data_IF_950139823057
#
_entry.id   IF_950139823057
#
_cell.length_a   1.000
_cell.length_b   1.000
_cell.length_c   1.000
_cell.angle_alpha   90.00
_cell.angle_beta   90.00
_cell.angle_gamma   90.00
#
_symmetry.space_group_name_H-M   'P 1'
#
loop_
_entity.id
_entity.type
_entity.pdbx_description
1 polymer ?
#
# COMPACT_ATOMS: atom_id res chain seq x y z
N UNK A 1 32.42 63.95 -41.11
CA UNK A 1 31.30 63.84 -40.66
C UNK A 1 31.24 62.32 -40.66
N UNK A 2 31.61 61.30 -39.95
CA UNK A 2 31.11 59.83 -39.49
C UNK A 2 29.85 59.52 -39.06
N UNK A 3 28.99 58.89 -39.81
CA UNK A 3 27.66 58.34 -39.26
C UNK A 3 27.64 57.46 -38.34
N UNK A 4 27.63 56.95 -37.36
CA UNK A 4 27.62 56.21 -36.40
C UNK A 4 26.24 55.45 -36.82
N UNK A 5 25.65 54.41 -37.28
CA UNK A 5 24.90 53.54 -37.43
C UNK A 5 24.79 52.63 -36.27
N UNK A 6 23.84 52.65 -35.39
CA UNK A 6 23.53 52.10 -34.07
C UNK A 6 22.48 50.57 -34.35
N UNK A 7 23.32 49.57 -34.81
CA UNK A 7 22.37 48.18 -35.14
C UNK A 7 21.76 48.10 -33.34
N UNK A 8 20.50 48.19 -33.46
CA UNK A 8 20.04 47.65 -32.11
C UNK A 8 19.29 46.10 -32.39
N UNK A 9 20.43 45.42 -31.98
CA UNK A 9 19.99 43.84 -32.04
C UNK A 9 19.00 43.57 -30.87
N UNK A 10 17.68 43.58 -31.36
CA UNK A 10 16.73 42.50 -30.36
C UNK A 10 16.57 41.85 -30.59
N UNK A 11 17.09 41.38 -29.65
CA UNK A 11 17.10 39.88 -28.64
C UNK A 11 15.57 39.03 -28.32
N UNK A 12 15.32 38.64 -29.69
CA UNK A 12 13.78 38.02 -29.10
C UNK A 12 14.35 36.64 -28.25
N UNK A 13 13.75 36.83 -26.91
CA UNK A 13 14.47 35.66 -25.94
C UNK A 13 12.81 34.75 -26.37
N UNK A 14 12.91 33.88 -26.98
CA UNK A 14 12.23 32.74 -27.66
C UNK A 14 12.08 31.88 -25.94
N UNK A 15 11.29 32.60 -24.64
CA UNK A 15 10.27 31.95 -23.87
C UNK A 15 10.03 30.51 -24.22
N UNK A 16 10.29 29.64 -24.43
CA UNK A 16 9.59 28.40 -24.35
C UNK A 16 9.20 28.14 -22.93
N UNK A 17 7.16 28.69 -23.45
CA UNK A 17 6.04 28.02 -22.85
C UNK A 17 6.19 26.67 -22.54
N UNK A 18 7.01 25.84 -21.44
CA UNK A 18 6.36 24.45 -21.27
C UNK A 18 5.30 24.92 -20.59
N UNK A 19 4.55 23.96 -21.45
CA UNK A 19 3.56 23.59 -21.13
C UNK A 19 2.82 23.37 -19.51
N UNK A 20 2.53 23.84 -18.49
CA UNK A 20 2.19 23.49 -17.43
C UNK A 20 1.16 21.80 -17.22
N UNK A 21 0.66 21.91 -18.66
CA UNK A 21 -0.35 20.86 -18.52
C UNK A 21 -0.44 19.50 -18.55
N UNK A 22 1.00 18.56 -18.51
CA UNK A 22 0.74 17.51 -18.11
C UNK A 22 1.36 17.20 -16.72
N UNK A 23 0.85 17.53 -15.80
CA UNK A 23 0.99 17.03 -14.37
C UNK A 23 1.39 15.75 -14.34
N UNK A 24 2.73 15.06 -14.57
CA UNK A 24 2.88 13.82 -14.53
C UNK A 24 2.77 13.28 -13.31
N UNK A 25 1.82 13.05 -12.80
CA UNK A 25 0.84 12.55 -11.81
C UNK A 25 0.59 10.89 -12.02
N UNK A 26 0.21 10.34 -11.23
CA UNK A 26 0.17 8.97 -11.44
C UNK A 26 0.19 7.79 -10.21
N UNK A 27 -0.92 7.43 -10.13
CA UNK A 27 -0.67 6.17 -9.21
C UNK A 27 -1.88 4.48 -9.68
N UNK A 28 -0.72 3.66 -9.58
CA UNK A 28 -0.76 1.93 -9.34
C UNK A 28 -0.76 1.39 -8.53
N UNK A 29 -1.96 0.42 -8.09
CA UNK A 29 -2.57 -0.04 -6.92
C UNK A 29 -2.17 -1.88 -7.57
N UNK A 30 -2.67 -2.59 -6.46
CA UNK A 30 -2.86 -3.88 -6.96
C UNK A 30 -3.60 -4.39 -5.26
N UNK A 31 -4.33 -5.41 -5.52
CA UNK A 31 -5.07 -6.24 -4.64
C UNK A 31 -4.83 -7.79 -3.98
N UNK A 32 -3.70 -7.50 -4.72
CA UNK A 32 -3.06 -9.35 -4.18
C UNK A 32 -2.53 -9.71 -5.58
N UNK A 33 -1.25 -11.22 -5.28
CA UNK A 33 -1.70 -12.06 -6.69
C UNK A 33 -1.96 -13.25 -5.88
N UNK A 34 -2.47 -13.81 -6.57
CA UNK A 34 -3.14 -15.51 -5.95
C UNK A 34 -4.01 -16.12 -6.87
N UNK A 35 -4.86 -17.08 -7.39
CA UNK A 35 -6.05 -17.73 -7.66
C UNK A 35 -7.15 -16.64 -8.02
N UNK A 36 -6.61 -15.58 -8.11
CA UNK A 36 -8.20 -14.44 -8.77
C UNK A 36 -8.95 -15.29 -10.16
N UNK A 37 -9.56 -16.21 -10.44
CA UNK A 37 -9.85 -17.00 -11.33
C UNK A 37 -11.18 -16.49 -11.50
N UNK A 38 -11.46 -15.52 -12.43
CA UNK A 38 -12.90 -15.00 -12.51
C UNK A 38 -13.86 -16.25 -12.49
N UNK A 39 -13.25 -17.28 -13.32
CA UNK A 39 -15.00 -18.67 -13.27
C UNK A 39 -14.60 -19.15 -11.46
N UNK A 40 -13.94 -18.49 -10.10
CA UNK A 40 -14.23 -18.70 -8.98
C UNK A 40 -14.63 -17.61 -8.23
N UNK A 41 -15.11 -16.83 -8.79
CA UNK A 41 -15.66 -15.70 -8.08
C UNK A 41 -17.11 -15.38 -8.43
N UNK A 42 -17.80 -15.03 -7.86
CA UNK A 42 -19.53 -14.37 -8.18
C UNK A 42 -19.56 -12.93 -8.31
N UNK A 43 -20.35 -12.91 -9.43
CA UNK A 43 -20.67 -11.87 -9.96
C UNK A 43 -20.34 -10.52 -8.89
N UNK A 44 -20.93 -10.64 -7.72
CA UNK A 44 -21.13 -10.04 -6.34
C UNK A 44 -20.10 -9.47 -6.11
N UNK A 45 -19.02 -10.91 -5.56
CA UNK A 45 -17.98 -10.74 -5.37
C UNK A 45 -17.05 -9.70 -6.07
N UNK A 46 -16.77 -9.97 -7.63
CA UNK A 46 -16.31 -9.58 -8.56
C UNK A 46 -15.98 -8.38 -8.72
N UNK A 47 -17.19 -7.63 -8.37
CA UNK A 47 -18.24 -6.21 -8.08
C UNK A 47 -17.60 -5.37 -6.73
N UNK A 48 -17.55 -6.64 -5.64
CA UNK A 48 -17.24 -5.88 -4.55
C UNK A 48 -15.42 -5.36 -4.61
N UNK A 49 -14.50 -6.26 -5.27
CA UNK A 49 -13.41 -6.14 -5.23
C UNK A 49 -13.44 -5.24 -6.03
N UNK A 50 -13.56 -4.74 -7.42
CA UNK A 50 -13.75 -3.91 -8.26
C UNK A 50 -14.04 -2.39 -7.62
N UNK A 51 -14.92 -2.35 -6.98
CA UNK A 51 -15.53 -1.09 -5.84
C UNK A 51 -14.86 -0.44 -5.21
N UNK A 52 -14.21 -1.54 -4.60
CA UNK A 52 -12.99 -1.28 -3.54
C UNK A 52 -11.47 -0.94 -3.89
N UNK A 53 -11.17 -1.69 -5.08
CA UNK A 53 -9.93 -0.50 -5.82
C UNK A 53 -10.10 0.22 -6.31
N UNK A 54 -11.39 0.23 -6.86
CA UNK A 54 -11.18 1.67 -7.70
C UNK A 54 -11.88 2.96 -6.36
N UNK A 55 -12.11 2.57 -5.30
CA UNK A 55 -12.21 3.56 -4.65
C UNK A 55 -10.62 3.76 -3.81
N UNK A 56 -9.70 3.03 -3.67
CA UNK A 56 -8.53 3.03 -3.18
C UNK A 56 -7.79 3.95 -4.55
N UNK A 57 -7.98 3.58 -6.31
CA UNK A 57 -7.02 4.41 -6.73
C UNK A 57 -7.28 5.50 -6.84
N UNK A 58 -9.17 5.99 -6.58
CA UNK A 58 -9.41 7.14 -6.62
C UNK A 58 -9.07 8.05 -5.75
N UNK A 59 -8.91 7.85 -4.40
CA UNK A 59 -8.58 8.63 -3.66
C UNK A 59 -7.08 8.64 -3.32
N UNK A 60 -6.15 7.65 -3.64
CA UNK A 60 -4.79 8.16 -4.12
C UNK A 60 -4.30 9.50 -5.02
N UNK A 61 -5.48 9.00 -6.04
CA UNK A 61 -5.46 9.74 -7.17
C UNK A 61 -5.70 11.43 -6.74
N UNK A 62 -7.06 11.36 -6.33
CA UNK A 62 -7.77 12.58 -5.40
C UNK A 62 -6.63 13.46 -4.70
N UNK A 63 -5.92 12.65 -3.83
CA UNK A 63 -4.90 13.68 -3.17
C UNK A 63 -3.31 13.80 -4.41
N UNK A 64 -3.56 13.28 -5.06
CA UNK A 64 -2.11 13.74 -6.16
C UNK A 64 -2.80 14.90 -6.70
N UNK A 65 -3.95 14.46 -7.40
CA UNK A 65 -4.20 15.99 -8.08
C UNK A 65 -5.05 17.00 -7.47
N UNK A 66 -5.03 17.20 -6.66
CA UNK A 66 -4.96 18.54 -5.41
C UNK A 66 -3.78 18.99 -4.99
N UNK A 67 -2.48 18.24 -4.86
CA UNK A 67 -0.76 18.78 -5.30
C UNK A 67 -0.55 17.99 -3.68
N UNK A 68 -1.33 17.10 -3.01
CA UNK A 68 -0.71 15.98 -1.73
C UNK A 68 0.13 15.38 -2.43
N UNK A 69 1.15 14.65 -1.62
CA UNK A 69 2.33 14.02 -1.79
C UNK A 69 1.98 12.53 -2.14
N UNK A 70 2.97 12.30 -3.40
CA UNK A 70 3.25 10.55 -4.06
C UNK A 70 2.98 10.06 -2.36
N UNK A 71 3.67 10.14 -0.89
CA UNK A 71 3.52 9.44 0.27
C UNK A 71 2.06 9.21 0.94
N UNK A 72 1.43 10.48 1.07
CA UNK A 72 0.28 10.46 1.09
C UNK A 72 -0.92 9.15 0.18
N UNK A 73 -0.85 9.78 -0.84
CA UNK A 73 -1.64 8.99 -1.99
C UNK A 73 -1.37 7.72 -1.70
N UNK A 74 -0.05 7.19 -1.83
CA UNK A 74 0.28 5.43 -1.52
C UNK A 74 -0.49 5.08 0.02
N UNK A 75 -0.44 5.61 0.89
CA UNK A 75 -0.64 5.49 2.74
C UNK A 75 -2.45 5.32 2.69
N UNK A 76 -2.55 6.60 2.03
CA UNK A 76 -4.10 6.41 2.03
C UNK A 76 -5.15 4.90 0.98
N UNK A 77 -4.59 5.41 0.29
CA UNK A 77 -4.85 3.66 -0.66
C UNK A 77 -4.81 2.73 0.00
N UNK A 78 -3.65 2.55 0.30
CA UNK A 78 -3.24 0.79 1.60
C UNK A 78 -3.87 0.93 2.37
N UNK A 79 -4.48 2.02 3.34
CA UNK A 79 -4.94 2.01 4.43
C UNK A 79 -6.56 1.30 3.76
N UNK A 80 -6.87 1.88 2.82
CA UNK A 80 -8.67 1.73 1.97
C UNK A 80 -8.38 -0.49 1.87
N UNK A 81 -7.26 -0.65 1.53
CA UNK A 81 -7.23 -1.87 1.25
C UNK A 81 -7.20 -3.08 2.70
N UNK A 82 -6.91 -2.29 3.74
CA UNK A 82 -6.19 -3.20 5.30
C UNK A 82 -7.68 -2.83 5.65
N UNK A 83 -8.03 -1.55 5.50
CA UNK A 83 -9.85 -1.70 6.24
C UNK A 83 -10.79 -2.30 5.66
N UNK A 84 -10.13 -3.25 4.75
CA UNK A 84 -11.66 -4.43 4.05
C UNK A 84 -11.37 -5.97 3.99
N UNK A 85 -12.15 -6.61 4.33
CA UNK A 85 -11.96 -7.72 4.58
C UNK A 85 -12.03 -8.43 3.26
N UNK A 86 -11.87 -7.77 2.20
CA UNK A 86 -11.71 -8.12 1.02
C UNK A 86 -10.07 -8.58 0.20
N UNK A 87 -9.36 -7.99 0.95
CA UNK A 87 -7.86 -8.38 1.09
C UNK A 87 -6.97 -9.03 1.81
N UNK A 88 -6.26 -9.42 1.56
CA UNK A 88 -4.98 -10.30 2.52
C UNK A 88 -4.15 -9.15 2.90
N UNK A 89 -4.48 -8.55 3.64
CA UNK A 89 -4.21 -6.82 4.63
C UNK A 89 -4.86 -6.46 5.52
N UNK A 90 -4.23 -6.51 6.78
CA UNK A 90 -5.42 -5.61 8.24
C UNK A 90 -6.03 -6.95 8.28
N UNK A 91 -7.56 -6.03 8.08
CA UNK A 91 -8.72 -6.77 8.17
C UNK A 91 -9.06 -7.56 6.49
N UNK A 92 -9.02 -9.02 6.85
CA UNK A 92 -9.14 -10.31 5.98
C UNK A 92 -7.90 -10.72 5.63
N UNK A 93 -6.64 -10.71 6.53
CA UNK A 93 -5.25 -10.86 6.36
C UNK A 93 -5.66 -12.45 6.70
N UNK A 94 -4.81 -13.39 5.96
CA UNK A 94 -4.88 -14.80 6.66
C UNK A 94 -4.54 -14.82 7.83
N UNK A 95 -4.75 -16.14 8.03
CA UNK A 95 -4.56 -16.14 9.68
C UNK A 95 -3.50 -17.34 9.23
N UNK A 96 -2.29 -17.10 11.18
CA UNK A 96 -1.30 -17.82 11.38
C UNK A 96 -2.06 -19.09 11.69
N UNK A 97 -1.19 -20.15 12.10
CA UNK A 97 -1.71 -21.57 12.27
C UNK A 97 -2.79 -21.84 13.44
N UNK A 98 -2.10 -21.01 14.77
CA UNK A 98 -2.97 -20.45 15.89
C UNK A 98 -4.17 -19.52 15.58
N UNK A 99 -5.01 -19.34 14.77
CA UNK A 99 -6.08 -18.78 14.54
C UNK A 99 -5.66 -16.62 14.69
N UNK A 100 -4.49 -16.74 14.65
CA UNK A 100 -4.61 -15.14 14.89
C UNK A 100 -3.97 -14.55 13.34
N UNK A 101 -3.81 -13.11 14.15
CA UNK A 101 -3.89 -12.41 12.85
C UNK A 101 -1.76 -11.86 12.91
N UNK A 102 -1.11 -11.30 11.87
CA UNK A 102 -0.01 -11.12 12.14
C UNK A 102 0.53 -10.47 10.37
N UNK A 103 0.83 -9.70 10.79
CA UNK A 103 0.78 -8.24 9.73
C UNK A 103 1.70 -7.49 9.00
N UNK A 104 2.16 -7.53 8.22
CA UNK A 104 3.97 -6.97 7.80
C UNK A 104 2.97 -5.68 6.51
N UNK A 105 3.97 -4.42 7.28
CA UNK A 105 3.69 -3.88 5.67
C UNK A 105 5.29 -2.71 5.47
N UNK A 106 5.46 -2.51 4.62
CA UNK A 106 6.92 -1.52 3.97
C UNK A 106 6.35 -0.45 3.25
N UNK A 107 7.01 0.67 3.42
CA UNK A 107 7.18 1.95 2.74
C UNK A 107 8.38 2.30 2.17
N UNK A 108 8.42 2.95 1.33
CA UNK A 108 10.01 3.54 0.95
C UNK A 108 9.30 5.13 0.04
N UNK A 109 10.07 6.33 0.35
CA UNK A 109 10.23 7.33 -0.30
C UNK A 109 10.80 7.56 -1.46
N UNK A 110 10.74 8.07 -2.53
CA UNK A 110 11.62 7.93 -3.23
C UNK A 110 12.64 9.99 -3.47
N UNK A 111 11.77 10.37 -2.52
CA UNK A 111 12.06 11.59 -2.02
C UNK A 111 13.24 11.68 -1.54
N UNK A 112 13.54 11.29 -0.53
CA UNK A 112 15.17 10.75 0.34
C UNK A 112 15.82 9.84 0.30
N UNK A 113 14.80 8.73 -0.32
CA UNK A 113 15.56 7.22 -0.18
C UNK A 113 15.30 6.35 1.11
N UNK A 114 14.21 7.21 1.74
CA UNK A 114 14.35 6.95 3.31
C UNK A 114 12.80 5.53 3.26
N UNK A 115 13.12 4.45 4.24
CA UNK A 115 12.48 3.45 4.45
C UNK A 115 12.28 3.00 5.86
N UNK A 116 10.86 2.48 5.95
CA UNK A 116 10.48 2.19 6.75
C UNK A 116 9.57 0.85 6.74
N UNK A 117 10.08 -0.10 7.79
CA UNK A 117 8.73 -1.53 7.51
C UNK A 117 8.41 -1.64 9.17
N UNK A 118 7.40 -2.79 9.15
CA UNK A 118 6.93 -3.12 10.46
C UNK A 118 6.69 -4.85 10.17
N UNK A 119 6.98 -5.67 10.74
CA UNK A 119 6.73 -7.28 10.83
C UNK A 119 6.42 -7.76 12.07
N UNK A 120 5.61 -8.87 11.67
CA UNK A 120 4.82 -10.04 12.62
C UNK A 120 4.04 -8.89 13.57
N UNK A 121 3.13 -7.52 13.33
CA UNK A 121 2.82 -6.93 14.08
C UNK A 121 1.44 -7.54 14.39
N UNK A 122 0.76 -7.39 15.80
CA UNK A 122 -0.55 -8.11 16.06
C UNK A 122 -1.58 -7.17 16.14
N UNK A 123 -1.26 -5.90 16.61
CA UNK A 123 -2.23 -4.36 17.19
C UNK A 123 -2.65 -3.52 16.22
N UNK A 124 -1.31 -3.60 15.37
CA UNK A 124 -1.57 -2.39 14.82
C UNK A 124 -2.91 -2.06 13.52
N UNK A 125 -3.50 -1.05 13.88
CA UNK A 125 -4.75 -1.03 12.53
C UNK A 125 -4.35 -1.35 11.61
N UNK A 126 -3.72 0.18 11.17
CA UNK A 126 -3.20 0.21 9.66
C UNK A 126 -1.33 0.10 9.59
N UNK A 127 -1.34 -1.04 9.48
CA UNK A 127 0.34 -1.34 9.37
C UNK A 127 1.04 -0.74 8.27
N UNK A 128 0.16 0.02 7.23
CA UNK A 128 1.23 1.00 5.81
C UNK A 128 1.57 2.11 7.07
N UNK A 129 0.52 3.04 8.26
CA UNK A 129 1.12 3.88 9.21
C UNK A 129 2.03 3.78 9.61
N UNK A 130 2.22 2.37 10.36
CA UNK A 130 3.41 2.17 11.53
C UNK A 130 4.59 1.58 10.36
N UNK A 131 4.65 1.71 9.21
CA UNK A 131 5.98 1.97 8.43
C UNK A 131 6.42 2.68 7.96
N UNK A 132 5.29 3.32 7.62
CA UNK A 132 6.16 5.16 7.60
C UNK A 132 6.34 5.88 8.93
N UNK A 133 5.59 5.49 9.91
CA UNK A 133 6.18 6.28 11.25
C UNK A 133 7.81 5.72 11.33
N UNK A 134 7.69 4.47 11.18
CA UNK A 134 9.45 3.70 11.62
C UNK A 134 10.04 4.47 10.84
N UNK A 135 10.07 4.97 9.77
CA UNK A 135 10.66 5.77 8.91
C UNK A 135 11.05 7.06 9.49
N UNK A 136 10.49 7.52 9.82
CA UNK A 136 10.17 8.75 10.05
C UNK A 136 10.65 9.23 11.44
N UNK A 137 9.87 8.46 12.49
CA UNK A 137 10.18 8.72 13.84
C UNK A 137 10.92 7.33 14.72
N UNK A 138 11.96 6.92 13.71
CA UNK A 138 13.09 5.86 14.32
C UNK A 138 14.38 6.02 13.85
N UNK A 139 15.31 5.96 14.65
CA UNK A 139 16.39 5.48 13.44
C UNK A 139 16.55 3.64 12.81
N UNK A 140 15.48 3.23 12.94
CA UNK A 140 15.54 1.54 12.36
C UNK A 140 14.83 1.78 11.37
N UNK A 141 14.85 1.08 10.25
CA UNK A 141 14.45 0.44 8.76
C UNK A 141 13.35 -0.05 9.11
N UNK A 142 13.47 -1.26 10.21
CA UNK A 142 12.07 -2.19 10.62
C UNK A 142 12.19 -2.43 11.87
N UNK A 143 11.26 -2.79 12.43
CA UNK A 143 10.63 -3.00 13.85
C UNK A 143 9.58 -4.12 13.55
N UNK A 144 9.90 -5.29 14.68
CA UNK A 144 9.05 -6.61 14.47
C UNK A 144 8.31 -6.96 15.95
N UNK A 145 7.09 -7.50 15.53
CA UNK A 145 6.52 -8.47 16.56
C UNK A 145 6.36 -7.53 17.88
N UNK A 146 6.47 -7.52 18.93
CA UNK A 146 5.92 -6.53 20.20
C UNK A 146 6.90 -5.51 20.45
N UNK A 147 7.86 -5.16 19.30
CA UNK A 147 8.96 -3.92 19.56
C UNK A 147 8.08 -3.34 18.30
N UNK A 148 7.58 -3.63 17.09
CA UNK A 148 6.81 -2.37 16.31
C UNK A 148 5.45 -2.49 16.99
N UNK A 149 4.63 -3.00 17.69
CA UNK A 149 3.31 -2.60 18.44
C UNK A 149 3.50 -1.71 19.62
N UNK A 150 4.47 -1.89 20.44
CA UNK A 150 5.01 -1.17 21.59
C UNK A 150 5.13 0.15 20.83
N UNK A 151 6.06 0.45 19.70
CA UNK A 151 6.37 1.46 19.08
C UNK A 151 5.32 2.13 18.42
N UNK A 152 4.37 1.62 18.05
CA UNK A 152 3.32 2.25 17.87
C UNK A 152 2.15 3.01 18.52
N UNK A 153 2.16 2.15 19.76
CA UNK A 153 1.64 2.55 21.07
C UNK A 153 2.17 3.85 21.27
N UNK A 154 3.57 3.85 21.46
CA UNK A 154 4.40 5.16 22.03
C UNK A 154 4.13 6.19 21.32
N UNK A 155 3.83 5.69 19.83
CA UNK A 155 3.87 7.18 18.62
C UNK A 155 2.30 7.45 18.42
N UNK A 156 1.17 6.54 18.80
CA UNK A 156 -0.13 7.46 19.43
C UNK A 156 -0.65 6.72 18.66
N UNK A 157 0.08 5.65 17.40
CA UNK A 157 -0.45 5.36 16.27
C UNK A 157 -1.61 4.24 16.62
N UNK A 158 -3.15 3.98 15.71
CA UNK A 158 -4.09 3.56 15.93
C UNK A 158 -3.92 1.68 16.67
N UNK A 159 -4.25 1.81 17.21
CA UNK A 159 -4.05 -0.19 17.63
C UNK A 159 -5.65 -0.68 18.15
N UNK A 160 -5.69 -1.92 17.58
CA UNK A 160 -7.15 -2.86 18.10
C UNK A 160 -6.54 -4.44 18.54
N UNK A 161 -7.82 -4.48 19.26
CA UNK A 161 -7.24 -5.56 19.47
C UNK A 161 -7.54 -6.93 18.42
N UNK A 162 -6.55 -7.68 18.40
CA UNK A 162 -6.07 -9.10 17.27
C UNK A 162 -7.72 -9.87 16.38
N UNK A 163 -8.48 -9.62 17.27
CA UNK A 163 -9.67 -10.04 16.90
C UNK A 163 -10.52 -9.34 15.85
N UNK A 164 -9.93 -7.99 15.87
CA UNK A 164 -10.79 -6.99 15.00
C UNK A 164 -10.25 -7.36 13.71
N UNK A 165 -9.28 -7.89 12.77
CA UNK A 165 -9.05 -8.60 11.95
C UNK A 165 -9.50 -9.96 10.91
N UNK A 166 -9.88 -10.42 12.14
CA UNK A 166 -10.29 -11.69 12.02
C UNK A 166 -11.64 -11.83 11.38
N UNK A 167 -11.87 -12.71 10.27
CA UNK A 167 -13.30 -12.82 9.49
C UNK A 167 -13.46 -14.08 9.34
N UNK A 168 -14.70 -14.29 9.42
CA UNK A 168 -15.14 -15.84 9.18
C UNK A 168 -14.77 -16.82 8.15
N UNK A 169 -14.81 -15.64 6.80
CA UNK A 169 -13.96 -16.52 6.08
C UNK A 169 -13.01 -17.07 5.97
N UNK A 170 -11.60 -16.79 6.79
CA UNK A 170 -10.34 -16.41 6.95
C UNK A 170 -10.28 -18.00 7.90
N UNK A 171 -11.14 -17.61 8.75
CA UNK A 171 -11.24 -19.18 9.71
C UNK A 171 -11.88 -20.11 9.15
N UNK A 172 -12.89 -20.40 8.30
CA UNK A 172 -12.76 -21.26 7.52
C UNK A 172 -12.14 -21.98 6.78
N UNK A 173 -11.08 -20.72 5.84
CA UNK A 173 -10.21 -21.19 5.15
C UNK A 173 -9.02 -21.94 5.51
N UNK A 174 -8.69 -21.35 7.12
CA UNK A 174 -7.64 -22.09 7.69
C UNK A 174 -7.95 -23.15 8.48
N UNK A 175 -9.41 -23.43 8.91
CA UNK A 175 -10.13 -24.89 9.02
C UNK A 175 -9.94 -25.79 7.94
N UNK A 176 -10.34 -25.69 6.79
CA UNK A 176 -9.94 -26.47 5.59
C UNK A 176 -8.71 -26.37 5.34
N UNK A 177 -7.78 -26.14 5.48
CA UNK A 177 -7.04 -26.16 5.10
C UNK A 177 -5.72 -26.65 6.14
N UNK A 178 -6.09 -27.12 7.75
CA UNK A 178 -5.93 -27.45 8.57
C UNK A 178 -6.26 -29.10 8.29
N UNK A 179 -7.95 -29.36 8.24
CA UNK A 179 -8.58 -30.70 7.47
C UNK A 179 -7.64 -31.20 6.39
N UNK A 180 -7.30 -30.83 5.54
CA UNK A 180 -6.59 -31.38 4.17
C UNK A 180 -5.05 -31.65 4.62
N UNK A 181 -4.55 -30.55 5.32
CA UNK A 181 -3.19 -30.54 5.83
C UNK A 181 -2.75 -32.90 6.66
N UNK A 182 -4.03 -32.76 7.55
CA UNK A 182 -4.19 -34.23 8.26
C UNK A 182 -4.15 -35.28 6.45
N UNK A 183 -3.99 -35.11 5.40
CA UNK A 183 -4.36 -36.08 4.39
C UNK A 183 -3.21 -35.70 3.30
N UNK A 184 -2.58 -34.97 3.34
CA UNK A 184 -1.13 -34.55 2.18
C UNK A 184 -0.87 -33.18 2.00
N UNK A 185 0.32 -33.41 1.66
CA UNK A 185 1.20 -32.48 2.00
C UNK A 185 1.84 -31.70 0.31
N UNK A 186 1.21 -32.15 -0.95
CA UNK A 186 1.31 -31.42 -2.33
C UNK A 186 -0.18 -31.04 -2.51
N UNK A 187 -0.73 -30.31 -1.69
CA UNK A 187 -1.71 -29.75 -2.45
C UNK A 187 -1.55 -28.90 -3.38
N UNK A 188 -1.84 -28.05 -4.28
CA UNK A 188 -1.58 -27.07 -5.66
C UNK A 188 -2.42 -26.05 -4.72
N UNK A 189 -3.49 -26.19 -4.18
CA UNK A 189 -3.96 -25.17 -3.30
C UNK A 189 -3.24 -24.29 -2.16
N UNK A 190 -2.30 -24.83 -1.87
CA UNK A 190 -1.29 -24.46 -0.33
C UNK A 190 -0.31 -23.69 -0.73
N UNK A 191 0.15 -23.73 -2.40
CA UNK A 191 1.27 -22.68 -2.95
C UNK A 191 0.36 -21.52 -3.41
N UNK A 192 -0.62 -21.33 -3.42
CA UNK A 192 -1.50 -20.59 -4.30
C UNK A 192 -1.86 -18.86 -2.84
N UNK A 193 -2.09 -19.81 -1.63
CA UNK A 193 -2.90 -19.26 -0.59
C UNK A 193 -1.34 -18.06 -0.13
N UNK A 194 0.02 -18.04 -0.89
CA UNK A 194 1.11 -17.70 -0.11
C UNK A 194 0.82 -16.19 -1.04
N UNK A 195 0.39 -15.64 -2.15
CA UNK A 195 0.37 -14.52 -2.86
C UNK A 195 -0.43 -13.43 -2.34
N UNK A 196 -1.34 -13.51 -1.01
CA UNK A 196 -1.95 -12.41 -0.98
C UNK A 196 -1.10 -11.11 -0.65
N UNK A 197 -1.16 -9.58 -1.26
CA UNK A 197 -0.77 -8.89 -0.61
C UNK A 197 -1.20 -7.63 -0.90
N UNK A 198 -1.36 -6.74 -0.77
CA UNK A 198 -1.97 -5.20 -1.37
C UNK A 198 -0.67 -4.34 -1.64
N UNK A 199 -0.85 -3.46 -2.64
CA UNK A 199 0.30 -2.36 -2.59
C UNK A 199 -0.30 -1.29 -3.49
N UNK A 200 0.63 -0.47 -4.02
CA UNK A 200 0.70 0.85 -4.15
C UNK A 200 2.01 1.82 -4.56
N UNK A 201 1.70 2.37 -5.74
CA UNK A 201 3.01 3.19 -6.46
C UNK A 201 2.31 4.36 -6.79
N UNK A 202 3.00 5.54 -6.44
CA UNK A 202 2.60 6.55 -6.49
C UNK A 202 3.69 7.91 -6.93
N UNK A 203 3.67 8.76 -8.02
CA UNK A 203 4.36 9.75 -8.46
C UNK A 203 3.55 11.38 -8.29
N UNK A 204 3.88 12.16 -7.32
CA UNK A 204 3.74 13.21 -7.30
C UNK A 204 4.03 14.72 -8.55
N UNK A 205 3.17 15.99 -7.89
CA UNK A 205 3.72 16.83 -9.24
C UNK A 205 4.75 17.58 -8.88
N UNK A 206 5.86 17.28 -8.12
CA UNK A 206 7.29 16.97 -7.72
C UNK A 206 8.10 16.16 -8.60
N UNK A 207 7.64 15.12 -8.97
CA UNK A 207 8.48 13.70 -9.15
C UNK A 207 8.91 12.92 -8.57
N UNK A 208 8.60 12.95 -7.12
CA UNK A 208 8.59 12.23 -6.17
C UNK A 208 7.90 10.76 -6.44
N UNK A 209 8.81 9.98 -6.39
CA UNK A 209 7.78 8.51 -6.32
C UNK A 209 8.01 7.94 -4.79
N UNK A 210 6.89 7.54 -4.59
CA UNK A 210 6.85 6.25 -3.26
C UNK A 210 5.89 5.43 -3.46
N UNK A 211 6.33 4.25 -2.54
CA UNK A 211 5.68 3.06 -2.85
C UNK A 211 5.56 2.18 -1.35
N UNK A 212 4.82 1.59 -1.41
CA UNK A 212 3.83 0.83 0.30
C UNK A 212 3.13 -0.82 -0.55
N UNK A 213 3.35 -1.60 0.76
CA UNK A 213 2.82 -2.78 0.44
C UNK A 213 2.61 -3.01 1.78
N UNK A 214 1.28 -3.71 1.80
CA UNK A 214 0.87 -4.30 3.16
C UNK A 214 0.54 -5.53 3.13
N UNK A 215 0.60 -6.85 4.15
CA UNK A 215 -0.36 -8.17 3.97
C UNK A 215 -0.14 -8.64 5.66
N UNK A 216 -0.45 -9.76 5.31
CA UNK A 216 -0.86 -10.84 6.75
C UNK A 216 -0.66 -11.61 6.60
N UNK A 217 -0.45 -12.61 7.73
CA UNK A 217 -0.33 -14.24 7.70
C UNK A 217 0.80 -15.06 7.36
N UNK A 218 0.21 -16.66 7.38
CA UNK A 218 1.32 -17.62 7.16
C UNK A 218 2.41 -17.88 8.42
#
# INVERSE_FOLDING_TARGET
MKRLSTFIMILFILSCKTNPDKSNIGIVIHGGAGTILKENMSAELEKAYRTKLEEAVKTGYAILKNGGSSRDAVEESIKIMENSALFNAGVGAVLTNDERVSLDASFMSGEDLNAGAIAGSSFIKNPISAAIAVMDKSPHVLLSSKGADDFAIEKGIDTVPNSYFITERRLQSLRKIKERNSISYDDPFIKDSKYGTVGSVAIDINGNISAGTSTGGT
#
